data_IF_275784868347
#
_entry.id   IF_275784868347
#
_cell.length_a   1.000
_cell.length_b   1.000
_cell.length_c   1.000
_cell.angle_alpha   90.00
_cell.angle_beta   90.00
_cell.angle_gamma   90.00
#
_symmetry.space_group_name_H-M   'P 1'
#
loop_
_entity.id
_entity.type
_entity.pdbx_description
1 polymer ?
#
# COMPACT_ATOMS: atom_id res chain seq x y z
N UNK A 1 6.77 -18.01 7.47
CA UNK A 1 5.78 -18.19 7.29
C UNK A 1 4.80 -17.61 6.06
N UNK A 2 4.91 -16.51 5.80
CA UNK A 2 4.27 -15.63 4.90
C UNK A 2 5.44 -15.23 3.46
N UNK A 3 6.58 -16.43 3.43
CA UNK A 3 7.10 -16.09 1.96
C UNK A 3 6.30 -16.63 0.76
N UNK A 4 5.45 -17.71 0.95
CA UNK A 4 5.03 -18.37 0.08
C UNK A 4 3.79 -17.36 -0.55
N UNK A 5 3.72 -16.02 0.14
CA UNK A 5 2.37 -15.08 -0.33
C UNK A 5 3.60 -14.03 -0.89
N UNK A 6 4.27 -13.41 0.36
CA UNK A 6 5.07 -12.11 0.26
C UNK A 6 5.79 -12.02 -1.23
N UNK A 7 6.58 -13.19 -1.71
CA UNK A 7 7.37 -13.31 -2.80
C UNK A 7 6.69 -13.50 -4.28
N UNK A 8 5.63 -14.00 -4.38
CA UNK A 8 4.78 -13.56 -5.85
C UNK A 8 4.47 -12.30 -5.69
N UNK A 9 3.81 -11.38 -4.56
CA UNK A 9 3.22 -10.17 -4.48
C UNK A 9 4.50 -9.07 -4.82
N UNK A 10 5.90 -9.37 -4.19
CA UNK A 10 7.04 -8.79 -4.60
C UNK A 10 7.27 -8.86 -5.71
N UNK A 11 7.09 -9.76 -6.55
CA UNK A 11 7.71 -10.25 -7.95
C UNK A 11 6.52 -9.55 -8.48
N UNK A 12 4.95 -9.67 -8.39
CA UNK A 12 3.75 -9.15 -9.35
C UNK A 12 4.06 -7.55 -9.47
N UNK A 13 4.71 -7.17 -7.92
CA UNK A 13 5.04 -5.19 -8.28
C UNK A 13 6.06 -4.90 -9.37
N UNK A 14 6.95 -5.76 -9.23
CA UNK A 14 8.19 -5.34 -10.23
C UNK A 14 7.88 -5.07 -11.63
N UNK A 15 7.16 -6.19 -11.74
CA UNK A 15 6.23 -6.17 -13.31
C UNK A 15 5.64 -4.88 -13.53
N UNK A 16 5.95 -4.26 -14.52
CA UNK A 16 5.21 -2.56 -15.49
C UNK A 16 3.67 -3.71 -16.31
N UNK A 17 2.71 -3.14 -16.22
CA UNK A 17 1.92 -3.47 -16.71
C UNK A 17 1.11 -5.01 -16.69
N UNK A 18 0.36 -5.02 -15.56
CA UNK A 18 0.02 -6.57 -15.19
C UNK A 18 -1.04 -6.47 -16.17
N UNK A 19 -1.79 -5.51 -15.95
CA UNK A 19 -3.33 -5.21 -16.61
C UNK A 19 -3.78 -4.46 -17.58
N UNK A 20 -4.00 -5.33 -18.71
CA UNK A 20 -4.40 -4.83 -20.27
C UNK A 20 -4.99 -3.65 -20.64
N UNK A 21 -4.07 -2.63 -20.76
CA UNK A 21 -4.99 -1.24 -21.47
C UNK A 21 -6.61 -1.71 -22.35
N UNK A 22 -7.82 -1.00 -22.15
CA UNK A 22 -8.43 -1.16 -23.04
C UNK A 22 -8.50 -0.23 -24.08
N UNK A 23 -8.93 -0.70 -25.17
CA UNK A 23 -8.79 0.00 -26.41
C UNK A 23 -10.42 0.61 -26.83
N UNK A 24 -11.11 0.46 -26.23
CA UNK A 24 -12.42 0.68 -26.54
C UNK A 24 -13.27 0.68 -25.14
N UNK A 25 -14.22 1.98 -25.21
CA UNK A 25 -15.54 1.67 -23.81
C UNK A 25 -15.63 -0.10 -23.30
N UNK A 26 -16.17 -0.70 -24.33
CA UNK A 26 -16.70 -1.82 -24.35
C UNK A 26 -15.57 -2.55 -23.19
N UNK A 27 -14.29 -2.65 -24.10
CA UNK A 27 -13.44 -3.57 -23.33
C UNK A 27 -13.08 -3.30 -21.95
N UNK A 28 -12.99 -2.05 -21.45
CA UNK A 28 -12.58 -1.69 -20.26
C UNK A 28 -13.97 -2.00 -19.36
N UNK A 29 -15.23 -1.79 -19.96
CA UNK A 29 -16.45 -2.42 -18.90
C UNK A 29 -16.35 -3.62 -18.49
N UNK A 30 -15.28 -4.43 -20.09
CA UNK A 30 -15.34 -6.11 -19.46
C UNK A 30 -14.05 -6.16 -18.24
N UNK A 31 -12.94 -5.30 -18.62
CA UNK A 31 -12.08 -5.92 -18.10
C UNK A 31 -12.06 -5.11 -16.78
N UNK A 32 -12.59 -4.50 -16.15
CA UNK A 32 -13.36 -4.01 -14.48
C UNK A 32 -14.21 -5.18 -14.35
N UNK A 33 -15.06 -5.36 -14.77
CA UNK A 33 -16.15 -6.58 -14.28
C UNK A 33 -14.78 -7.73 -14.09
N UNK A 34 -14.02 -8.12 -14.84
CA UNK A 34 -12.99 -9.21 -15.08
C UNK A 34 -12.05 -9.20 -13.54
N UNK A 35 -11.55 -7.89 -13.57
CA UNK A 35 -10.68 -7.84 -12.50
C UNK A 35 -11.71 -7.37 -10.87
N UNK A 36 -12.69 -7.03 -11.09
CA UNK A 36 -13.44 -7.16 -9.95
C UNK A 36 -13.68 -8.51 -9.53
N UNK A 37 -13.85 -9.47 -10.26
CA UNK A 37 -14.03 -10.84 -9.90
C UNK A 37 -12.83 -11.20 -9.35
N UNK A 38 -11.59 -11.37 -10.28
CA UNK A 38 -9.84 -11.69 -9.21
C UNK A 38 -9.92 -11.05 -7.97
N UNK A 39 -10.97 -9.50 -7.47
CA UNK A 39 -9.98 -9.36 -6.50
C UNK A 39 -11.30 -9.67 -5.47
N UNK A 40 -11.99 -10.25 -6.10
CA UNK A 40 -12.95 -11.09 -4.81
C UNK A 40 -12.76 -12.56 -4.94
N UNK A 41 -11.77 -12.89 -5.75
CA UNK A 41 -11.36 -14.50 -5.49
C UNK A 41 -9.97 -14.21 -4.61
N UNK A 42 -9.34 -13.31 -4.79
CA UNK A 42 -8.27 -13.03 -3.42
C UNK A 42 -8.88 -11.90 -2.24
N UNK A 43 -9.95 -12.33 -1.97
CA UNK A 43 -10.58 -11.90 -0.72
C UNK A 43 -10.94 -10.32 -0.51
N UNK A 44 -10.78 -9.38 -1.31
CA UNK A 44 -11.32 -8.38 -1.62
C UNK A 44 -10.61 -6.97 -1.06
N UNK A 45 -9.52 -7.43 -0.04
CA UNK A 45 -9.37 -6.92 1.20
C UNK A 45 -7.97 -5.86 0.52
N UNK A 46 -7.70 -5.84 -0.73
CA UNK A 46 -6.31 -5.17 -1.18
C UNK A 46 -6.09 -5.21 -2.31
N UNK A 47 -5.29 -4.15 -3.05
CA UNK A 47 -4.44 -4.56 -4.13
C UNK A 47 -3.46 -5.84 -4.49
N UNK A 48 -2.74 -6.16 -3.48
CA UNK A 48 -1.67 -6.66 -2.92
C UNK A 48 -2.28 -8.48 -3.12
N UNK A 49 -3.68 -8.42 -2.17
CA UNK A 49 -4.23 -9.97 -2.64
C UNK A 49 -4.89 -10.35 -3.57
N UNK A 50 -5.00 -9.05 -4.30
CA UNK A 50 -5.48 -9.06 -5.84
C UNK A 50 -4.72 -9.78 -6.65
N UNK A 51 -3.00 -8.90 -6.61
CA UNK A 51 -2.31 -9.56 -7.73
C UNK A 51 -1.98 -10.82 -6.89
N UNK A 52 -1.58 -11.47 -5.46
CA UNK A 52 -1.02 -12.58 -5.29
C UNK A 52 -2.31 -13.59 -5.52
N UNK A 53 -3.72 -13.53 -5.85
CA UNK A 53 -4.54 -14.39 -6.63
C UNK A 53 -4.32 -14.62 -8.35
N UNK A 54 -4.01 -13.33 -8.91
CA UNK A 54 -4.07 -13.25 -10.56
C UNK A 54 -2.39 -14.14 -10.29
N UNK A 55 -1.71 -13.83 -9.22
CA UNK A 55 -0.13 -15.03 -9.92
C UNK A 55 -0.59 -16.60 -9.56
N UNK A 56 -1.35 -16.99 -8.13
CA UNK A 56 -1.70 -18.07 -8.19
C UNK A 56 -2.50 -18.96 -9.13
N UNK A 57 -3.83 -18.09 -9.51
CA UNK A 57 -4.69 -18.92 -10.70
C UNK A 57 -3.99 -18.53 -11.94
N UNK A 58 -2.58 -18.05 -12.22
CA UNK A 58 -2.21 -17.84 -13.33
C UNK A 58 -1.07 -19.07 -13.75
N UNK A 59 -0.81 -19.46 -12.21
CA UNK A 59 -0.20 -20.58 -12.18
C UNK A 59 -0.84 -21.75 -12.19
N UNK A 60 -1.52 -22.32 -11.41
CA UNK A 60 -2.38 -23.12 -11.29
C UNK A 60 -2.94 -23.77 -12.58
N UNK A 61 -3.38 -22.66 -13.53
CA UNK A 61 -3.94 -22.88 -15.20
C UNK A 61 -2.83 -23.26 -15.75
N UNK A 62 -1.68 -22.75 -15.66
CA UNK A 62 -0.71 -23.27 -16.01
C UNK A 62 0.25 -21.48 -16.82
N UNK A 63 -0.17 -21.00 -16.52
CA UNK A 63 0.06 -19.96 -17.09
C UNK A 63 -0.31 -19.81 -18.31
N UNK A 64 -1.46 -20.36 -18.85
CA UNK A 64 -1.94 -20.63 -20.51
C UNK A 64 -1.95 -18.50 -21.34
N UNK A 65 -1.74 -18.27 -22.21
CA UNK A 65 -1.90 -16.93 -22.38
C UNK A 65 -3.17 -16.70 -23.44
N UNK A 66 -4.04 -18.16 -23.35
CA UNK A 66 -5.31 -18.28 -23.37
C UNK A 66 -6.16 -17.36 -22.20
N UNK A 67 -6.10 -18.43 -20.72
CA UNK A 67 -6.14 -17.48 -19.40
C UNK A 67 -6.07 -16.35 -19.16
N UNK A 68 -4.96 -15.59 -19.88
CA UNK A 68 -4.23 -14.58 -19.54
C UNK A 68 -5.44 -13.56 -20.54
N UNK A 69 -5.17 -13.81 -21.84
CA UNK A 69 -6.44 -12.91 -22.41
C UNK A 69 -7.61 -12.90 -22.30
N UNK A 70 -8.47 -13.67 -21.49
CA UNK A 70 -9.80 -13.59 -21.08
C UNK A 70 -9.76 -12.98 -19.93
N UNK A 71 -8.84 -13.00 -18.82
CA UNK A 71 -8.61 -12.13 -18.03
C UNK A 71 -8.33 -10.61 -17.97
N UNK A 72 -7.67 -10.14 -19.25
CA UNK A 72 -7.56 -9.16 -19.74
C UNK A 72 -6.06 -8.62 -18.68
N UNK A 73 -5.64 -9.70 -18.95
CA UNK A 73 -4.22 -9.68 -18.04
C UNK A 73 -2.84 -10.02 -19.09
N UNK A 74 -2.14 -9.44 -18.80
CA UNK A 74 -0.61 -9.36 -20.13
C UNK A 74 0.52 -11.04 -19.60
N UNK A 75 -0.07 -11.63 -20.59
CA UNK A 75 0.74 -12.73 -20.31
C UNK A 75 2.42 -12.78 -20.17
N UNK A 76 3.18 -11.76 -21.02
CA UNK A 76 4.38 -11.70 -20.34
C UNK A 76 4.89 -11.18 -18.69
N UNK A 77 3.81 -10.45 -18.75
CA UNK A 77 3.93 -9.63 -17.23
C UNK A 77 3.68 -11.09 -16.41
N UNK A 78 2.72 -12.03 -16.29
CA UNK A 78 2.65 -13.13 -15.35
C UNK A 78 4.36 -14.28 -15.23
N UNK A 79 4.50 -14.48 -16.69
CA UNK A 79 6.12 -15.42 -17.15
C UNK A 79 7.04 -14.21 -16.56
N UNK A 80 7.20 -13.11 -16.63
CA UNK A 80 8.62 -12.25 -15.98
C UNK A 80 8.34 -12.22 -14.51
N UNK A 81 6.98 -12.28 -14.09
CA UNK A 81 6.95 -12.48 -12.20
C UNK A 81 7.40 -13.62 -11.86
N UNK A 82 6.96 -15.08 -12.37
CA UNK A 82 7.07 -16.21 -12.54
C UNK A 82 8.45 -16.46 -12.51
N UNK A 83 9.69 -16.19 -13.40
CA UNK A 83 11.06 -15.61 -13.47
C UNK A 83 11.52 -14.81 -12.40
N UNK A 84 10.87 -14.17 -11.70
CA UNK A 84 11.43 -13.06 -10.34
C UNK A 84 11.46 -14.11 -9.44
N UNK A 85 10.21 -14.80 -8.79
CA UNK A 85 9.85 -15.21 -8.36
C UNK A 85 11.20 -16.76 -7.83
N UNK A 86 11.39 -17.45 -9.04
CA UNK A 86 12.13 -18.39 -9.07
C UNK A 86 13.84 -17.67 -8.36
N UNK A 87 14.09 -16.79 -9.02
CA UNK A 87 15.35 -15.74 -8.72
C UNK A 87 15.35 -15.51 -6.94
N UNK A 88 14.27 -14.75 -6.58
CA UNK A 88 14.35 -14.37 -5.25
C UNK A 88 13.74 -15.72 -4.63
N UNK A 89 13.35 -16.57 -4.48
CA UNK A 89 13.53 -18.27 -3.77
C UNK A 89 14.58 -18.34 -3.61
N UNK A 90 15.40 -18.50 -5.36
CA UNK A 90 17.09 -18.72 -5.07
C UNK A 90 17.96 -17.71 -4.13
N UNK A 91 17.66 -16.63 -3.71
CA UNK A 91 18.11 -15.82 -3.35
C UNK A 91 18.04 -16.19 -1.67
N UNK A 92 17.03 -16.50 -1.55
CA UNK A 92 16.41 -16.56 -0.26
C UNK A 92 16.93 -17.86 0.45
N UNK A 93 16.96 -19.05 -0.39
CA UNK A 93 17.53 -20.69 -0.45
C UNK A 93 18.77 -20.32 0.29
N UNK A 94 19.67 -19.16 -0.38
CA UNK A 94 20.93 -19.11 -0.03
C UNK A 94 21.24 -18.26 1.28
N UNK A 95 20.45 -17.89 1.74
CA UNK A 95 20.82 -17.22 2.75
C UNK A 95 19.96 -17.57 4.36
N UNK A 96 19.78 -19.04 3.98
CA UNK A 96 19.26 -19.53 5.17
C UNK A 96 17.98 -19.41 5.58
N UNK A 97 17.13 -18.49 4.94
CA UNK A 97 15.90 -17.86 5.34
C UNK A 97 15.14 -19.28 5.75
N UNK A 98 15.11 -19.82 6.63
CA UNK A 98 14.23 -21.26 6.14
C UNK A 98 12.60 -20.91 6.78
N UNK A 99 11.56 -21.25 6.39
CA UNK A 99 10.37 -21.15 6.45
C UNK A 99 10.33 -22.14 7.98
N UNK A 100 9.89 -21.77 9.10
CA UNK A 100 9.54 -22.78 10.04
C UNK A 100 8.12 -23.37 9.61
N UNK A 101 8.45 -25.09 9.38
CA UNK A 101 6.92 -25.87 8.87
C UNK A 101 6.39 -26.03 9.71
N UNK A 102 6.34 -25.31 11.41
CA UNK A 102 5.36 -25.39 12.05
C UNK A 102 4.64 -24.17 12.11
N UNK A 103 5.20 -23.28 11.41
CA UNK A 103 4.22 -21.79 10.89
C UNK A 103 3.09 -22.57 9.57
N UNK A 104 3.23 -23.44 8.90
CA UNK A 104 2.66 -23.96 7.95
C UNK A 104 0.99 -24.48 8.18
N UNK A 105 1.28 -25.04 9.33
CA UNK A 105 -0.04 -25.82 9.80
C UNK A 105 -1.50 -25.26 10.86
N UNK A 106 -0.57 -24.12 10.94
CA UNK A 106 -1.72 -22.80 12.13
C UNK A 106 -2.21 -21.75 11.26
N UNK A 107 -2.38 -22.05 10.21
CA UNK A 107 -2.52 -20.41 9.53
C UNK A 107 -4.27 -20.98 8.40
N UNK A 108 -4.90 -20.17 9.38
CA UNK A 108 -6.45 -19.82 8.26
C UNK A 108 -6.02 -18.79 7.05
N UNK A 109 -6.71 -19.00 5.80
CA UNK A 109 -6.05 -18.45 4.85
C UNK A 109 -6.26 -16.61 5.23
N UNK A 110 -6.89 -16.56 6.13
CA UNK A 110 -6.96 -14.92 6.72
C UNK A 110 -5.64 -14.46 7.62
N UNK A 111 -5.38 -14.99 8.01
CA UNK A 111 -4.04 -15.03 9.41
C UNK A 111 -2.77 -14.94 8.13
N UNK A 112 -2.35 -15.84 7.22
CA UNK A 112 -1.69 -16.12 6.33
C UNK A 112 -1.62 -14.77 5.80
N UNK A 113 -2.72 -13.87 4.85
CA UNK A 113 -3.12 -12.61 4.73
C UNK A 113 -2.46 -11.42 5.49
N UNK A 114 -2.64 -11.66 6.63
CA UNK A 114 -2.75 -10.65 7.65
C UNK A 114 -1.20 -10.73 8.23
N UNK A 115 -0.33 -11.50 7.74
CA UNK A 115 1.04 -11.86 7.92
C UNK A 115 1.97 -11.39 6.94
N UNK A 116 1.47 -11.54 5.59
CA UNK A 116 2.08 -11.72 4.52
C UNK A 116 1.63 -9.48 4.52
N UNK A 117 0.68 -8.90 4.26
CA UNK A 117 0.52 -7.52 4.88
C UNK A 117 1.35 -7.08 5.43
N UNK A 118 1.44 -7.24 6.61
CA UNK A 118 2.49 -6.81 7.69
C UNK A 118 4.32 -6.99 7.33
N UNK A 119 4.41 -8.10 6.77
CA UNK A 119 6.07 -7.96 6.19
C UNK A 119 5.81 -7.07 5.11
N UNK A 120 5.21 -6.93 3.92
CA UNK A 120 4.85 -5.89 3.27
C UNK A 120 4.83 -4.25 3.74
N UNK A 121 4.29 -4.40 4.92
CA UNK A 121 4.09 -3.04 5.41
C UNK A 121 5.93 -2.32 5.88
N UNK A 122 6.52 -3.44 6.33
CA UNK A 122 8.02 -3.04 6.54
C UNK A 122 8.75 -2.82 5.58
N UNK A 123 8.72 -3.60 4.48
CA UNK A 123 9.81 -3.76 3.25
C UNK A 123 8.97 -1.97 2.77
N UNK A 124 7.97 -1.59 2.77
CA UNK A 124 7.43 -0.49 2.01
C UNK A 124 7.13 0.65 3.00
N UNK A 125 7.81 0.51 4.40
CA UNK A 125 7.74 1.55 5.47
C UNK A 125 7.82 3.32 5.02
N UNK A 126 8.20 3.32 3.81
CA UNK A 126 8.57 4.59 3.39
C UNK A 126 7.46 5.22 2.34
N UNK A 127 6.29 4.20 2.43
CA UNK A 127 5.33 4.17 1.56
C UNK A 127 3.84 4.30 1.89
N UNK A 128 4.05 4.77 2.96
CA UNK A 128 2.59 4.99 4.61
C UNK A 128 1.90 6.01 3.76
N UNK A 129 0.65 5.88 3.87
CA UNK A 129 0.01 7.09 4.30
C UNK A 129 -1.20 7.04 5.12
N UNK A 130 -1.65 7.81 5.39
CA UNK A 130 -2.74 8.44 6.86
C UNK A 130 -4.11 9.06 6.23
N UNK A 131 -5.11 8.45 6.26
CA UNK A 131 -6.43 9.34 5.63
C UNK A 131 -6.80 10.48 6.75
N UNK A 132 -7.09 11.50 5.70
CA UNK A 132 -7.52 12.97 6.37
C UNK A 132 -8.68 12.74 6.99
N UNK A 133 -9.23 13.36 8.12
CA UNK A 133 -10.60 13.25 8.40
C UNK A 133 -11.75 13.93 7.99
N UNK A 134 -12.22 13.73 7.05
CA UNK A 134 -13.50 14.25 6.87
C UNK A 134 -13.40 14.42 5.49
N UNK A 135 -12.43 13.97 4.58
CA UNK A 135 -11.91 14.28 3.15
C UNK A 135 -11.48 12.54 2.75
N UNK A 136 -11.99 12.88 1.53
CA UNK A 136 -12.05 11.42 0.50
C UNK A 136 -10.70 11.36 0.41
N UNK A 137 -9.05 11.73 1.18
CA UNK A 137 -7.21 11.82 0.75
C UNK A 137 -7.37 11.64 1.72
N UNK A 138 -5.54 11.33 1.73
CA UNK A 138 -4.53 10.57 2.14
C UNK A 138 -3.71 11.63 2.42
N UNK A 139 -2.50 11.60 3.19
CA UNK A 139 -1.42 12.25 3.24
C UNK A 139 0.00 11.53 3.74
N UNK A 140 0.32 11.31 2.96
CA UNK A 140 1.69 10.61 2.65
C UNK A 140 2.68 10.44 4.20
N UNK A 141 3.24 9.78 4.92
CA UNK A 141 4.40 9.56 5.87
C UNK A 141 5.46 9.72 5.75
N UNK A 142 6.45 10.36 4.37
CA UNK A 142 7.26 10.18 3.97
C UNK A 142 8.39 11.38 4.47
N UNK A 143 7.75 12.25 5.62
CA UNK A 143 7.97 13.56 5.33
C UNK A 143 7.78 14.28 4.88
N UNK A 144 7.26 14.44 3.58
CA UNK A 144 6.73 15.58 2.73
C UNK A 144 5.30 15.53 3.00
N UNK A 145 4.31 14.69 3.57
CA UNK A 145 3.02 15.16 4.31
C UNK A 145 2.23 15.48 2.56
N UNK A 146 2.60 14.54 1.59
CA UNK A 146 1.79 15.17 0.12
C UNK A 146 0.70 14.71 0.51
N UNK A 147 -0.26 15.39 -0.03
CA UNK A 147 -1.79 14.91 -0.16
C UNK A 147 -2.09 13.83 -1.41
N UNK A 148 -2.72 12.30 -1.63
CA UNK A 148 -2.87 11.92 -2.29
C UNK A 148 -4.25 11.26 -2.18
N UNK A 149 -4.71 10.66 -3.54
CA UNK A 149 -5.74 9.94 -3.82
C UNK A 149 -6.19 8.65 -4.17
N UNK A 150 -6.54 7.66 -3.58
CA UNK A 150 -6.72 6.42 -4.56
C UNK A 150 -7.07 6.45 -5.71
N UNK A 151 -6.02 5.64 -6.42
CA UNK A 151 -5.99 5.37 -7.99
C UNK A 151 -7.73 5.09 -8.49
N UNK A 152 -7.89 5.38 -9.40
CA UNK A 152 -9.27 4.61 -9.72
C UNK A 152 -9.35 3.33 -10.03
N UNK A 153 -7.98 2.95 -10.38
CA UNK A 153 -7.83 1.14 -10.44
C UNK A 153 -7.63 0.31 -9.30
N UNK A 154 -7.83 0.82 -8.26
CA UNK A 154 -7.59 0.33 -7.02
C UNK A 154 -8.64 -0.64 -6.53
N UNK A 155 -9.27 -2.06 -5.68
CA UNK A 155 -10.24 -2.04 -5.67
C UNK A 155 -10.28 -1.29 -3.81
N UNK A 156 -10.21 -0.69 -3.18
CA UNK A 156 -10.50 0.23 -3.09
C UNK A 156 -11.07 1.86 -2.99
N UNK A 157 -11.07 1.84 -4.62
CA UNK A 157 -11.36 2.99 -4.83
C UNK A 157 -13.23 2.89 -4.86
N UNK A 158 -13.85 3.97 -4.09
CA UNK A 158 -14.97 3.60 -4.22
C UNK A 158 -15.92 3.06 -3.13
N UNK A 159 -14.81 2.40 -2.31
CA UNK A 159 -15.32 1.36 -0.80
C UNK A 159 -16.08 2.52 0.22
N UNK A 160 -16.88 1.83 0.71
CA UNK A 160 -17.83 2.56 1.55
C UNK A 160 -17.44 2.77 2.66
N UNK A 161 -16.13 2.23 3.23
CA UNK A 161 -15.21 2.58 4.29
C UNK A 161 -13.94 2.40 3.68
N UNK A 162 -13.19 3.81 4.32
CA UNK A 162 -12.31 3.99 4.12
C UNK A 162 -11.05 3.36 4.65
N UNK A 163 -10.17 2.92 4.38
CA UNK A 163 -9.00 2.33 5.68
C UNK A 163 -8.31 3.69 6.11
N UNK A 164 -7.95 3.61 7.32
CA UNK A 164 -7.59 4.74 8.00
C UNK A 164 -5.80 4.81 7.32
N UNK A 165 -5.51 3.79 7.81
CA UNK A 165 -4.12 3.74 7.08
C UNK A 165 -3.56 2.49 6.27
N UNK A 166 -3.16 3.00 5.15
CA UNK A 166 -2.61 2.20 3.79
C UNK A 166 -0.76 2.33 3.68
N UNK A 167 -0.57 1.41 3.03
CA UNK A 167 0.59 1.24 2.32
C UNK A 167 0.26 0.90 1.03
N UNK A 168 1.22 2.09 0.35
CA UNK A 168 1.06 1.80 -0.99
C UNK A 168 2.38 1.09 -2.05
N UNK A 169 2.39 1.06 -3.49
CA UNK A 169 3.58 0.82 -4.22
C UNK A 169 4.27 1.80 -4.53
N UNK A 170 3.19 3.31 -5.51
CA UNK A 170 3.83 4.32 -5.63
C UNK A 170 2.97 5.73 -5.83
N UNK A 171 3.45 6.03 -6.12
CA UNK A 171 2.39 7.38 -6.63
C UNK A 171 2.68 8.14 -7.66
N UNK A 172 1.64 8.37 -8.43
CA UNK A 172 1.46 8.89 -10.03
C UNK A 172 0.99 9.86 -10.12
N UNK A 173 1.46 10.95 -10.31
CA UNK A 173 1.12 12.78 -10.65
C UNK A 173 0.48 12.52 -11.77
N UNK A 174 -0.60 13.28 -11.81
CA UNK A 174 -1.15 14.02 -13.03
C UNK A 174 -2.05 15.35 -12.86
N UNK A 175 -3.12 15.51 -12.90
CA UNK A 175 -3.87 16.54 -12.35
C UNK A 175 -4.14 16.57 -10.51
N UNK A 176 -3.96 15.60 -10.16
CA UNK A 176 -3.87 15.18 -8.25
C UNK A 176 -2.40 13.78 -8.65
N UNK A 177 -2.57 13.75 -6.93
CA UNK A 177 -0.87 12.86 -7.06
C UNK A 177 -2.09 11.53 -6.65
N UNK A 178 -2.01 10.26 -7.09
CA UNK A 178 -2.71 9.26 -6.71
C UNK A 178 -2.06 7.89 -6.21
N UNK A 179 -2.31 7.32 -5.46
CA UNK A 179 -1.60 5.83 -5.04
C UNK A 179 -1.78 4.82 -5.46
N UNK A 180 -1.26 4.31 -5.82
CA UNK A 180 -1.57 3.05 -6.74
C UNK A 180 -1.35 1.95 -5.80
N UNK A 181 -1.79 0.61 -6.12
CA UNK A 181 -1.64 -0.37 -5.71
C UNK A 181 -1.47 -0.70 -4.15
N UNK A 182 -2.56 -0.29 -3.31
CA UNK A 182 -2.36 -0.10 -2.08
C UNK A 182 -3.01 -1.51 -0.98
N UNK A 183 -2.45 -1.02 0.08
CA UNK A 183 -2.97 -2.59 0.94
C UNK A 183 -3.86 -1.78 2.60
N UNK A 184 -4.54 -2.25 2.95
CA UNK A 184 -4.97 -1.78 4.65
C UNK A 184 -3.98 -2.13 4.92
N UNK A 185 -3.24 -1.37 6.21
CA UNK A 185 -2.41 -1.10 7.60
C UNK A 185 -3.08 -1.52 8.84
N UNK A 186 -2.67 -2.03 9.71
CA UNK A 186 -2.96 -1.29 11.12
C UNK A 186 -1.77 -0.24 11.66
N UNK A 187 -2.36 0.39 12.23
CA UNK A 187 -1.36 1.55 12.88
C UNK A 187 0.30 0.74 13.55
N UNK A 188 -0.74 -0.11 14.77
CA UNK A 188 0.21 -1.11 15.70
C UNK A 188 1.58 -1.36 14.84
N UNK A 189 1.33 -1.76 13.23
CA UNK A 189 2.33 -2.43 12.50
C UNK A 189 3.53 -1.38 12.13
N UNK A 190 2.83 -0.33 12.31
CA UNK A 190 3.75 1.07 11.33
C UNK A 190 4.44 1.71 12.53
N UNK A 191 3.81 2.02 13.74
CA UNK A 191 4.18 3.26 14.83
C UNK A 191 5.07 2.73 15.29
N UNK A 192 6.51 1.63 15.23
CA UNK A 192 7.62 2.09 15.35
C UNK A 192 8.70 2.03 14.22
N UNK A 193 8.10 2.12 12.77
CA UNK A 193 8.66 2.14 12.17
C UNK A 193 8.63 4.22 11.33
N UNK A 194 7.44 4.57 11.86
CA UNK A 194 7.12 6.35 11.62
C UNK A 194 8.33 7.00 12.06
N UNK A 195 9.22 6.65 13.23
CA UNK A 195 10.17 7.43 13.76
C UNK A 195 11.32 7.49 13.18
N UNK A 196 11.35 6.59 11.85
CA UNK A 196 12.62 6.21 11.11
C UNK A 196 12.45 7.14 9.94
N UNK A 197 10.98 7.82 9.81
CA UNK A 197 10.86 8.88 8.71
C UNK A 197 11.18 10.38 9.37
N UNK A 198 12.34 10.90 9.20
CA UNK A 198 12.48 11.99 9.91
C UNK A 198 11.88 13.27 9.65
N UNK A 199 11.64 13.81 10.90
CA UNK A 199 10.46 15.06 10.46
C UNK A 199 9.22 15.06 10.37
N UNK A 200 9.01 13.92 10.83
CA UNK A 200 7.40 13.38 10.77
C UNK A 200 6.64 14.35 11.56
N UNK A 201 6.20 15.55 11.45
CA UNK A 201 5.55 16.54 12.31
C UNK A 201 3.68 15.72 12.49
N UNK A 202 3.81 14.92 13.48
CA UNK A 202 2.76 14.31 14.32
C UNK A 202 1.26 15.26 14.41
N UNK A 203 1.40 16.92 14.20
CA UNK A 203 -0.12 17.58 14.38
C UNK A 203 -0.06 17.91 12.79
N UNK A 204 1.09 17.72 11.73
CA UNK A 204 0.35 17.74 10.44
C UNK A 204 -0.20 16.09 9.97
N UNK A 205 0.38 15.39 10.89
CA UNK A 205 -0.79 13.97 10.40
C UNK A 205 -1.88 13.72 10.84
N UNK A 206 -2.04 14.22 12.06
CA UNK A 206 -3.19 14.83 12.98
C UNK A 206 -3.58 15.97 12.23
N UNK A 207 -4.56 16.09 11.36
CA UNK A 207 -5.30 17.35 10.77
C UNK A 207 -7.12 16.84 11.82
N UNK A 208 -6.07 16.18 12.91
CA UNK A 208 -7.54 16.22 13.99
C UNK A 208 -7.54 17.72 14.41
N UNK A 209 -8.40 18.66 14.85
CA UNK A 209 -8.37 19.80 14.79
C UNK A 209 -8.28 20.13 16.55
N UNK A 210 -7.12 19.01 17.25
CA UNK A 210 -6.11 19.61 18.03
C UNK A 210 -5.41 21.04 17.55
N UNK A 211 -6.29 22.50 18.06
CA UNK A 211 -5.47 23.50 17.89
C UNK A 211 -4.14 23.37 18.41
N UNK A 212 -3.13 23.93 17.89
CA UNK A 212 -1.98 24.19 18.56
C UNK A 212 -2.39 24.79 19.62
N UNK A 213 -1.49 24.39 21.18
CA UNK A 213 -0.87 24.87 22.13
C UNK A 213 -0.81 26.09 21.39
N UNK A 214 -1.26 27.79 21.96
CA UNK A 214 -1.02 28.95 21.26
C UNK A 214 0.47 29.29 22.31
N UNK A 215 1.89 29.33 21.65
CA UNK A 215 2.99 29.79 22.51
C UNK A 215 2.21 31.13 23.27
N UNK A 216 2.16 31.13 23.97
CA UNK A 216 2.08 32.43 25.32
C UNK A 216 2.86 33.33 24.63
N UNK A 217 2.11 33.86 24.35
CA UNK A 217 2.90 35.45 24.18
C UNK A 217 4.14 36.04 24.99
N UNK A 218 5.25 35.68 24.59
CA UNK A 218 6.70 35.88 25.58
C UNK A 218 6.35 37.32 25.74
N UNK A 219 5.73 37.72 26.81
CA UNK A 219 5.78 38.82 27.62
C UNK A 219 7.11 40.09 27.39
N UNK A 220 6.66 40.84 26.81
CA UNK A 220 7.67 42.05 26.76
C UNK A 220 7.90 42.20 27.80
N UNK A 221 8.85 43.10 28.04
CA UNK A 221 9.98 43.16 29.34
C UNK A 221 9.41 44.72 29.67
N UNK A 222 8.47 44.76 30.30
CA UNK A 222 7.74 46.15 31.27
C UNK A 222 9.13 47.32 31.09
N UNK A 223 8.78 48.60 30.56
CA UNK A 223 9.44 49.26 30.55
C UNK A 223 9.80 50.42 32.21
N UNK A 224 11.15 50.45 32.13
CA UNK A 224 11.44 50.76 33.19
C UNK A 224 11.01 52.26 33.84
N UNK A 225 10.71 52.27 35.01
CA UNK A 225 9.53 53.53 35.34
C UNK A 225 10.66 54.88 35.18
N UNK A 226 10.06 56.16 34.83
CA UNK A 226 10.63 57.43 34.83
C UNK A 226 11.24 57.67 35.68
N UNK A 227 12.40 58.21 35.90
CA UNK A 227 13.50 59.26 36.80
C UNK A 227 13.16 60.22 37.33
N UNK A 228 13.00 60.78 38.47
CA UNK A 228 12.77 61.71 39.30
C UNK A 228 12.96 62.95 38.98
N UNK A 229 12.68 63.39 38.72
CA UNK A 229 13.11 65.15 37.94
C UNK A 229 13.38 65.71 39.28
N UNK A 230 14.70 66.09 38.94
CA UNK A 230 15.12 67.33 40.21
C UNK A 230 14.70 68.96 39.60
#
# INVERSE_FOLDING_TARGET
ACQAAVVPIVAMLTVENVFVKPGSKKEAERAIGVHAQLAREGGGSSDFSTLLAIYQLATEGGSTREWCNDNCIHWRAIKTAQSICEQLGAILDRQDVRVDEKDEKIVSSDSMSQRARQALCYGLFGNVARTVPGRRSYRTMDGHGTVAYIHPSSVLFGADSTPEWVVYHELVDTAKTYMRTLCPVKYAWIKDLLPRLHNVDVYRLSECSAKRPRKDSEAEPSSPPPSPKR
#
